data_IF_188741394302
#
_entry.id   IF_188741394302
#
_cell.length_a   1.000
_cell.length_b   1.000
_cell.length_c   1.000
_cell.angle_alpha   90.00
_cell.angle_beta   90.00
_cell.angle_gamma   90.00
#
_symmetry.space_group_name_H-M   'P 1'
#
loop_
_entity.id
_entity.type
_entity.pdbx_description
1 polymer ?
#
# COMPACT_ATOMS: atom_id res chain seq x y z
N UNK A 1 -18.85 26.97 9.02
CA UNK A 1 -18.73 24.99 8.95
C UNK A 1 -18.78 24.71 7.69
N UNK A 2 -18.99 25.02 6.41
CA UNK A 2 -18.41 24.79 4.94
C UNK A 2 -16.88 24.73 4.92
N UNK A 3 -16.37 26.25 5.57
CA UNK A 3 -14.80 26.40 5.33
C UNK A 3 -14.42 24.89 6.43
N UNK A 4 -14.60 24.38 7.21
CA UNK A 4 -14.20 23.43 8.22
C UNK A 4 -14.46 22.46 7.63
N UNK A 5 -15.50 22.02 7.09
CA UNK A 5 -16.17 20.86 6.26
C UNK A 5 -14.99 20.49 5.06
N UNK A 6 -14.80 21.51 4.28
CA UNK A 6 -13.48 21.71 3.33
C UNK A 6 -12.24 21.04 3.81
N UNK A 7 -11.85 21.40 4.99
CA UNK A 7 -10.73 21.17 5.32
C UNK A 7 -10.76 19.86 6.07
N UNK A 8 -11.75 19.47 6.45
CA UNK A 8 -11.56 18.06 6.96
C UNK A 8 -11.77 17.24 5.38
N UNK A 9 -12.43 17.48 4.84
CA UNK A 9 -12.48 16.45 3.42
C UNK A 9 -11.12 16.39 2.60
N UNK A 10 -10.28 17.59 2.48
CA UNK A 10 -8.89 17.24 2.36
C UNK A 10 -7.96 16.83 3.24
N UNK A 11 -8.00 17.01 4.41
CA UNK A 11 -7.37 16.11 5.17
C UNK A 11 -7.42 14.55 5.00
N UNK A 12 -8.34 14.31 5.49
CA UNK A 12 -9.10 13.08 5.54
C UNK A 12 -9.23 12.10 4.01
N UNK A 13 -9.67 12.54 2.99
CA UNK A 13 -8.65 12.25 1.83
C UNK A 13 -7.61 12.59 1.20
N UNK A 14 -6.51 13.42 1.83
CA UNK A 14 -5.20 13.13 1.66
C UNK A 14 -4.49 11.76 2.23
N UNK A 15 -4.91 11.69 3.57
CA UNK A 15 -4.58 10.43 4.35
C UNK A 15 -5.14 9.38 3.83
N UNK A 16 -6.54 9.10 3.31
CA UNK A 16 -6.78 7.85 2.94
C UNK A 16 -6.30 7.38 1.13
N UNK A 17 -6.34 8.73 0.25
CA UNK A 17 -5.11 8.61 -0.50
C UNK A 17 -3.88 8.15 -0.75
N UNK A 18 -2.97 8.53 0.67
CA UNK A 18 -1.62 8.55 1.17
C UNK A 18 -1.08 7.02 1.29
N UNK A 19 -1.90 6.53 2.08
CA UNK A 19 -2.35 5.10 2.86
C UNK A 19 -2.89 4.25 1.92
N UNK A 20 -3.34 4.26 0.77
CA UNK A 20 -3.58 3.52 -0.23
C UNK A 20 -2.44 3.33 -1.44
N UNK A 21 -1.71 4.20 -1.49
CA UNK A 21 -0.38 4.45 -2.43
C UNK A 21 0.51 3.55 -1.65
N UNK A 22 0.37 3.67 -0.15
CA UNK A 22 1.97 3.30 0.38
C UNK A 22 1.66 1.74 0.59
N UNK A 23 0.58 1.43 0.84
CA UNK A 23 -0.02 0.09 0.69
C UNK A 23 0.23 -0.94 -0.89
N UNK A 24 0.08 0.26 -2.18
CA UNK A 24 0.29 -0.40 -3.12
C UNK A 24 1.63 -0.80 -4.06
N UNK A 25 2.44 0.56 -3.10
CA UNK A 25 4.22 0.35 -3.20
C UNK A 25 4.67 -0.53 -2.49
N UNK A 26 4.09 -0.79 -1.27
CA UNK A 26 4.43 -2.05 -0.64
C UNK A 26 4.61 -3.35 -1.21
N UNK A 27 2.88 -3.72 -1.90
CA UNK A 27 3.12 -5.11 -2.66
C UNK A 27 3.57 -5.27 -3.96
N UNK A 28 3.61 -4.07 -5.13
CA UNK A 28 4.70 -3.81 -5.62
C UNK A 28 6.09 -3.94 -5.52
N UNK A 29 6.20 -3.79 -4.12
CA UNK A 29 7.74 -4.00 -3.62
C UNK A 29 7.71 -5.61 -3.74
N UNK A 30 6.90 -6.09 -3.27
CA UNK A 30 7.04 -7.58 -2.89
C UNK A 30 6.61 -8.38 -3.61
N UNK A 31 6.05 -8.06 -4.62
CA UNK A 31 6.31 -8.94 -6.53
C UNK A 31 7.30 -8.52 -6.99
N UNK A 32 7.71 -7.20 -7.00
CA UNK A 32 9.38 -7.31 -7.28
C UNK A 32 10.67 -8.40 -6.97
N UNK A 33 10.73 -8.06 -5.56
CA UNK A 33 11.49 -8.94 -4.51
C UNK A 33 11.08 -10.55 -4.88
N UNK A 34 9.66 -10.88 -5.16
CA UNK A 34 9.46 -12.28 -5.40
C UNK A 34 10.15 -13.11 -6.73
N UNK A 35 10.06 -11.67 -7.90
CA UNK A 35 10.62 -12.30 -9.41
C UNK A 35 11.52 -12.54 -8.64
N UNK A 36 12.62 -11.17 -8.30
CA UNK A 36 14.20 -11.71 -7.95
C UNK A 36 15.00 -12.75 -7.40
N UNK A 37 14.11 -12.89 -6.38
CA UNK A 37 14.19 -14.42 -5.64
C UNK A 37 14.04 -15.62 -6.58
N UNK A 38 12.54 -15.53 -7.70
CA UNK A 38 12.63 -16.50 -8.15
C UNK A 38 13.58 -16.94 -9.56
N UNK A 39 14.04 -15.87 -9.79
CA UNK A 39 14.77 -15.46 -11.01
C UNK A 39 16.52 -16.02 -10.63
N UNK A 40 16.69 -15.64 -9.30
CA UNK A 40 18.33 -15.91 -9.24
C UNK A 40 18.72 -17.18 -8.15
N UNK A 41 17.66 -17.79 -7.68
CA UNK A 41 17.99 -18.72 -6.56
C UNK A 41 17.45 -19.97 -6.30
N UNK A 42 17.04 -20.78 -6.82
CA UNK A 42 16.07 -21.95 -6.64
C UNK A 42 17.56 -22.66 -5.66
N UNK A 43 18.24 -22.99 -6.08
CA UNK A 43 19.28 -23.74 -5.00
C UNK A 43 19.52 -22.56 -3.49
N UNK A 44 19.57 -21.81 -3.34
CA UNK A 44 19.26 -20.68 -2.23
C UNK A 44 18.37 -20.72 -1.74
N UNK A 45 17.12 -21.17 -2.49
CA UNK A 45 15.61 -21.17 -1.84
C UNK A 45 15.77 -22.22 -1.05
N UNK A 46 16.26 -23.08 -1.04
CA UNK A 46 16.69 -24.61 -0.31
C UNK A 46 17.75 -24.48 0.71
N UNK A 47 18.68 -23.99 0.54
CA UNK A 47 19.57 -23.74 1.39
C UNK A 47 19.46 -22.34 2.44
N UNK A 48 18.64 -21.59 2.19
CA UNK A 48 17.88 -20.31 2.64
C UNK A 48 16.45 -20.52 3.88
N UNK A 49 15.84 -21.96 3.59
CA UNK A 49 14.83 -22.39 4.43
C UNK A 49 16.01 -23.40 5.44
N UNK A 50 16.48 -23.75 4.90
CA UNK A 50 17.56 -24.68 5.94
C UNK A 50 18.14 -23.58 6.71
N UNK A 51 18.72 -22.59 6.04
CA UNK A 51 19.57 -21.58 6.90
C UNK A 51 19.08 -20.12 7.61
N UNK A 52 17.92 -19.94 7.26
CA UNK A 52 16.69 -18.65 7.78
C UNK A 52 17.15 -18.27 9.10
N UNK A 53 17.65 -18.64 10.01
CA UNK A 53 18.03 -18.21 11.50
C UNK A 53 19.67 -17.56 10.97
N UNK A 54 20.42 -17.93 10.55
CA UNK A 54 21.08 -17.22 9.77
C UNK A 54 21.72 -16.22 9.00
N UNK A 55 20.73 -16.13 8.23
CA UNK A 55 20.53 -15.06 7.06
C UNK A 55 20.40 -13.75 7.67
N UNK A 56 21.33 -12.69 6.93
CA UNK A 56 20.49 -11.19 7.02
C UNK A 56 19.28 -10.64 7.36
N UNK A 57 18.87 -9.75 7.96
CA UNK A 57 17.43 -9.21 8.46
C UNK A 57 16.62 -8.93 6.98
N UNK A 58 16.87 -8.65 6.20
CA UNK A 58 16.41 -8.42 4.40
C UNK A 58 16.05 -9.73 3.50
N UNK A 59 17.09 -10.21 4.23
CA UNK A 59 16.92 -12.08 3.26
C UNK A 59 15.90 -12.84 4.02
N UNK A 60 15.75 -12.74 5.50
CA UNK A 60 14.26 -13.07 6.36
C UNK A 60 13.00 -12.40 6.12
N UNK A 61 13.03 -11.02 5.80
CA UNK A 61 12.10 -10.49 5.02
C UNK A 61 11.77 -10.79 4.05
N UNK A 62 12.64 -11.06 2.77
CA UNK A 62 12.50 -11.25 1.36
C UNK A 62 11.60 -12.81 1.24
N UNK A 63 12.36 -13.85 2.23
CA UNK A 63 11.45 -15.07 2.67
C UNK A 63 10.25 -14.78 2.98
N UNK A 64 10.65 -14.13 3.98
CA UNK A 64 8.73 -14.32 5.09
C UNK A 64 7.97 -13.65 3.93
N UNK A 65 8.41 -12.85 2.96
CA UNK A 65 7.39 -11.99 1.66
C UNK A 65 6.87 -13.12 1.01
N UNK A 66 7.43 -14.20 0.81
CA UNK A 66 6.87 -15.15 -0.39
C UNK A 66 5.85 -16.11 0.92
N UNK A 67 6.09 -16.27 1.61
CA UNK A 67 5.07 -17.21 2.55
C UNK A 67 3.44 -16.11 2.46
N UNK A 68 3.52 -15.14 2.18
CA UNK A 68 2.47 -14.22 2.04
C UNK A 68 1.34 -14.77 0.77
N UNK A 69 0.13 -15.42 1.04
CA UNK A 69 -0.27 -15.70 -0.08
C UNK A 69 -1.04 -15.40 -0.96
N UNK A 70 -1.21 -15.18 -2.05
CA UNK A 70 -1.40 -14.40 -3.69
C UNK A 70 -2.92 -14.09 -2.89
N UNK A 71 -3.47 -14.84 -2.31
CA UNK A 71 -5.24 -14.21 -1.92
C UNK A 71 -5.19 -12.72 -1.26
N UNK A 72 -3.98 -13.02 -0.05
CA UNK A 72 -4.12 -11.80 0.58
C UNK A 72 -3.51 -10.76 -0.22
N UNK A 73 -2.69 -10.86 -1.16
CA UNK A 73 -2.06 -9.91 -2.12
C UNK A 73 -3.00 -9.06 -2.82
N UNK A 74 -3.83 -9.85 -3.34
CA UNK A 74 -5.12 -9.28 -4.74
C UNK A 74 -5.99 -8.71 -3.51
N UNK A 75 -6.67 -8.63 -2.36
CA UNK A 75 -7.29 -7.92 -1.45
C UNK A 75 -7.08 -7.18 -0.80
N UNK A 76 -5.33 -6.78 -0.70
CA UNK A 76 -4.67 -5.69 -0.06
C UNK A 76 -4.70 -4.77 -1.03
N UNK A 77 -4.69 -4.96 -2.45
CA UNK A 77 -4.37 -4.22 -3.37
C UNK A 77 -6.21 -3.70 -4.19
N UNK A 78 -7.01 -4.86 -3.47
CA UNK A 78 -8.32 -3.83 -3.67
C UNK A 78 -8.45 -2.35 -2.61
N UNK A 79 -7.96 -3.28 -1.25
CA UNK A 79 -8.12 -2.22 -0.45
C UNK A 79 -7.20 -1.04 -0.58
N UNK A 80 -6.39 -1.26 -1.14
CA UNK A 80 -5.20 -0.23 -1.74
C UNK A 80 -5.85 1.02 -2.62
N UNK A 81 -6.74 0.23 -3.99
CA UNK A 81 -7.20 0.94 -4.79
C UNK A 81 -8.58 1.77 -4.32
N UNK A 82 -9.47 0.85 -3.20
CA UNK A 82 -10.52 1.70 -2.60
C UNK A 82 -10.37 2.57 -1.75
N UNK A 83 -9.14 2.88 -1.07
CA UNK A 83 -8.36 3.80 -0.17
C UNK A 83 -7.96 5.02 -0.96
N UNK A 84 -7.15 4.53 -2.02
CA UNK A 84 -6.94 5.66 -2.91
C UNK A 84 -8.16 6.23 -3.50
N UNK A 85 -9.32 5.66 -4.12
CA UNK A 85 -10.57 6.31 -4.83
C UNK A 85 -11.31 6.52 -3.69
N UNK A 86 -11.47 6.66 -2.35
CA UNK A 86 -12.57 7.07 -1.46
C UNK A 86 -11.62 8.48 -1.16
N UNK A 87 -10.37 8.39 -0.97
CA UNK A 87 -9.64 9.47 -0.57
C UNK A 87 -9.46 10.53 -1.71
N UNK A 88 -9.44 10.30 -3.40
CA UNK A 88 -9.20 11.26 -3.97
C UNK A 88 -10.98 11.81 -4.33
N UNK A 89 -11.91 10.70 -4.11
CA UNK A 89 -13.33 11.49 -4.09
C UNK A 89 -13.69 12.53 -3.14
N UNK A 90 -13.00 12.38 -1.68
CA UNK A 90 -13.28 13.32 -0.19
C UNK A 90 -12.73 14.83 -1.04
N UNK A 91 -11.30 14.61 -1.76
CA UNK A 91 -10.58 15.96 -2.11
C UNK A 91 -11.44 16.36 -2.76
N UNK A 92 -11.68 15.35 -4.02
CA UNK A 92 -12.23 16.27 -5.36
C UNK A 92 -13.88 16.86 -4.77
N UNK A 93 -14.57 16.15 -4.14
CA UNK A 93 -15.97 16.82 -3.41
C UNK A 93 -15.50 17.98 -2.22
N UNK A 94 -14.49 18.58 -1.88
CA UNK A 94 -13.93 19.45 -1.20
C UNK A 94 -14.50 20.92 -1.87
N UNK A 95 -13.63 20.44 -3.54
CA UNK A 95 -13.82 21.39 -4.22
C UNK A 95 -15.44 22.42 -4.40
N UNK A 96 -16.21 21.59 -4.33
CA UNK A 96 -17.79 21.73 -4.85
C UNK A 96 -18.49 22.27 -3.69
N UNK A 97 -17.62 22.05 -2.47
CA UNK A 97 -18.07 23.40 -1.42
C UNK A 97 -17.72 24.68 -1.43
N UNK A 98 -18.32 25.51 -1.85
CA UNK A 98 -17.75 26.64 -2.14
C UNK A 98 -18.86 27.46 -0.86
N UNK A 99 -18.27 28.55 0.13
CA UNK A 99 -18.59 29.35 0.99
C UNK A 99 -19.52 30.14 0.16
N UNK A 100 -20.99 30.17 0.66
CA UNK A 100 -21.25 30.91 0.33
C UNK A 100 -21.59 32.36 0.50
N UNK A 101 -20.70 33.25 -0.14
CA UNK A 101 -20.36 33.83 -0.11
C UNK A 101 -20.97 35.57 0.52
N UNK A 102 -21.42 35.54 1.74
CA UNK A 102 -22.03 36.45 2.45
C UNK A 102 -21.60 37.87 1.49
N UNK A 103 -22.28 38.68 1.11
CA UNK A 103 -22.29 40.32 0.85
C UNK A 103 -23.21 40.35 2.00
#
# INVERSE_FOLDING_TARGET
MFAIARVWAVFLGGVLSGAGILLHAQIACLHLLREEVNGTFVLWRWIGGLTFVFQDDLTQAALWAEEVPDAVLRESDHAAWALIALGALCVVMSFFVRPKRRR
#
